data_IF_509105072893
#
_entry.id   IF_509105072893
#
_cell.length_a   1.000
_cell.length_b   1.000
_cell.length_c   1.000
_cell.angle_alpha   90.00
_cell.angle_beta   90.00
_cell.angle_gamma   90.00
#
_symmetry.space_group_name_H-M   'P 1'
#
loop_
_entity.id
_entity.type
_entity.pdbx_description
1 polymer ?
#
# COMPACT_ATOMS: atom_id res chain seq x y z
N UNK A 1 40.96 -36.71 -19.51
CA UNK A 1 40.96 -35.60 -19.24
C UNK A 1 39.64 -35.23 -19.74
N UNK A 2 39.01 -34.51 -18.55
CA UNK A 2 37.75 -34.46 -18.45
C UNK A 2 37.96 -32.65 -18.94
N UNK A 3 37.58 -31.96 -20.04
CA UNK A 3 37.62 -30.75 -19.91
C UNK A 3 36.71 -29.83 -19.06
N UNK A 4 37.62 -29.25 -18.08
CA UNK A 4 36.69 -28.50 -17.13
C UNK A 4 36.36 -27.24 -17.66
N UNK A 5 35.56 -27.13 -18.06
CA UNK A 5 34.52 -26.08 -18.90
C UNK A 5 34.20 -25.05 -17.64
N UNK A 6 35.42 -24.03 -16.80
CA UNK A 6 35.05 -23.10 -16.23
C UNK A 6 33.42 -22.09 -16.91
N UNK A 7 32.45 -22.64 -16.17
CA UNK A 7 31.11 -21.56 -16.89
C UNK A 7 31.83 -20.30 -16.31
N UNK A 8 32.08 -19.24 -16.95
CA UNK A 8 32.07 -17.87 -16.94
C UNK A 8 31.08 -17.56 -16.70
N UNK A 9 30.60 -16.92 -15.08
CA UNK A 9 29.37 -16.51 -14.91
C UNK A 9 29.34 -15.10 -15.60
N UNK A 10 28.28 -14.80 -15.83
CA UNK A 10 28.01 -13.31 -16.17
C UNK A 10 27.99 -12.30 -15.01
N UNK A 11 28.93 -11.20 -14.47
CA UNK A 11 28.75 -10.59 -13.50
C UNK A 11 27.64 -9.66 -13.25
N UNK A 12 26.75 -9.75 -14.77
CA UNK A 12 25.54 -8.83 -14.62
C UNK A 12 24.35 -10.26 -14.23
N UNK A 13 23.81 -9.88 -13.06
CA UNK A 13 22.52 -10.00 -12.35
C UNK A 13 21.06 -9.43 -12.97
N UNK A 14 20.40 -10.97 -13.45
CA UNK A 14 19.38 -10.49 -14.39
C UNK A 14 17.91 -10.29 -13.69
N UNK A 15 18.03 -9.03 -12.97
CA UNK A 15 17.24 -8.31 -12.30
C UNK A 15 15.66 -8.13 -12.65
N UNK A 16 15.12 -8.70 -11.52
CA UNK A 16 13.35 -8.70 -12.34
C UNK A 16 12.78 -7.23 -12.45
N UNK A 17 12.78 -6.58 -13.05
CA UNK A 17 11.73 -5.27 -13.54
C UNK A 17 10.64 -5.31 -12.78
N UNK A 18 10.50 -4.33 -11.77
CA UNK A 18 9.42 -3.71 -10.88
C UNK A 18 8.95 -2.68 -10.87
N UNK A 19 7.62 -2.36 -10.85
CA UNK A 19 7.15 -1.11 -10.43
C UNK A 19 7.41 -0.58 -8.84
N UNK A 20 8.06 0.41 -8.88
CA UNK A 20 8.53 0.73 -7.83
C UNK A 20 7.16 1.38 -6.75
N UNK A 21 7.62 1.76 -5.43
CA UNK A 21 6.36 2.25 -4.45
C UNK A 21 5.83 3.04 -5.15
N UNK A 22 3.95 2.88 -4.89
CA UNK A 22 3.25 3.64 -5.32
C UNK A 22 2.45 4.93 -4.39
N UNK A 23 2.73 3.76 -3.06
CA UNK A 23 2.63 4.42 -1.57
C UNK A 23 2.90 5.46 -0.71
N UNK A 24 4.47 5.84 -1.40
CA UNK A 24 5.08 7.03 -0.94
C UNK A 24 5.17 8.23 -0.27
N UNK A 25 3.72 8.78 -0.95
CA UNK A 25 3.07 10.15 -0.96
C UNK A 25 2.20 9.91 0.34
N UNK A 26 2.07 8.82 0.98
CA UNK A 26 1.30 8.97 2.33
C UNK A 26 2.30 8.67 3.39
N UNK A 27 3.41 8.27 3.75
CA UNK A 27 4.22 8.35 4.22
C UNK A 27 4.53 9.58 5.17
N UNK A 28 4.54 9.22 6.59
CA UNK A 28 4.29 9.94 7.84
C UNK A 28 5.66 9.63 8.76
N UNK A 29 6.62 10.84 8.93
CA UNK A 29 7.20 10.20 10.23
C UNK A 29 6.81 11.52 11.54
N UNK A 30 5.96 12.30 11.26
CA UNK A 30 5.52 13.26 11.48
C UNK A 30 4.41 12.86 13.15
N UNK A 31 4.95 11.72 13.83
CA UNK A 31 3.52 11.08 15.17
C UNK A 31 4.36 11.04 16.66
N UNK A 32 3.99 11.57 17.27
CA UNK A 32 4.09 11.31 18.89
C UNK A 32 3.97 10.55 19.47
N UNK A 33 4.59 9.28 19.73
CA UNK A 33 4.54 8.07 20.34
C UNK A 33 4.52 8.53 21.80
N UNK A 34 3.30 7.37 22.21
CA UNK A 34 3.34 6.89 23.68
C UNK A 34 3.75 5.60 24.20
N UNK A 35 3.67 5.00 23.90
CA UNK A 35 4.38 3.62 24.01
C UNK A 35 5.78 2.90 22.96
N UNK A 36 5.78 1.96 22.95
CA UNK A 36 6.43 1.15 21.45
C UNK A 36 5.80 0.90 20.66
N UNK A 37 4.40 0.73 20.86
CA UNK A 37 3.69 0.08 19.95
C UNK A 37 2.50 1.05 19.04
N UNK A 38 2.58 1.71 20.24
CA UNK A 38 1.15 3.05 19.73
C UNK A 38 1.20 4.51 19.85
N UNK A 39 0.00 5.32 19.39
CA UNK A 39 0.50 6.53 19.32
C UNK A 39 -1.04 7.10 19.33
N UNK A 40 -1.17 8.42 20.05
CA UNK A 40 -2.59 8.30 20.31
C UNK A 40 -2.46 9.87 18.90
N UNK A 41 -3.75 9.77 18.57
CA UNK A 41 -4.21 10.59 17.72
C UNK A 41 -5.62 11.75 18.44
N UNK A 42 -5.44 12.75 18.78
CA UNK A 42 -6.55 13.26 19.19
C UNK A 42 -7.63 14.41 18.13
N UNK A 43 -9.08 14.17 18.43
CA UNK A 43 -9.83 14.11 17.73
C UNK A 43 -10.73 15.35 18.70
N UNK A 44 -10.75 16.76 17.95
CA UNK A 44 -11.93 17.82 18.58
C UNK A 44 -12.96 17.67 18.05
N UNK A 45 -14.30 17.54 18.73
CA UNK A 45 -15.27 18.30 18.36
C UNK A 45 -16.24 19.38 19.05
N UNK A 46 -17.09 20.29 18.15
CA UNK A 46 -17.23 21.50 19.06
C UNK A 46 -18.58 21.52 18.79
N UNK A 47 -19.64 21.84 19.57
CA UNK A 47 -20.94 22.74 19.24
C UNK A 47 -21.02 23.74 18.33
N UNK A 48 -22.25 23.81 17.23
CA UNK A 48 -22.19 25.04 16.40
C UNK A 48 -23.16 26.00 17.22
N UNK A 49 -23.56 27.17 16.19
CA UNK A 49 -24.28 28.03 16.84
C UNK A 49 -25.47 28.10 17.24
N UNK A 50 -25.22 28.89 18.66
CA UNK A 50 -27.28 28.53 18.74
C UNK A 50 -27.67 30.14 18.64
N UNK A 51 -28.89 30.56 18.49
CA UNK A 51 -29.52 32.16 18.42
C UNK A 51 -29.53 32.75 19.53
N UNK A 52 -28.79 33.97 19.05
CA UNK A 52 -28.30 34.90 20.20
C UNK A 52 -29.95 35.40 20.89
N UNK A 53 -29.81 35.22 22.16
CA UNK A 53 -30.66 35.82 23.25
C UNK A 53 -30.56 37.09 23.94
N UNK A 54 -30.81 38.49 23.17
CA UNK A 54 -30.61 39.63 23.83
C UNK A 54 -30.44 39.70 24.75
N UNK A 55 -31.13 39.24 25.75
CA UNK A 55 -31.69 39.40 27.29
C UNK A 55 -30.61 38.17 27.92
N UNK A 56 -30.39 37.20 27.48
CA UNK A 56 -29.61 36.04 28.04
C UNK A 56 -28.47 35.88 27.95
N UNK A 57 -27.98 36.86 27.23
CA UNK A 57 -26.08 37.42 27.30
C UNK A 57 -25.49 36.13 26.09
N UNK A 58 -24.02 35.50 26.28
CA UNK A 58 -23.83 34.54 25.20
C UNK A 58 -24.21 33.01 25.52
N UNK A 59 -24.38 32.46 24.03
CA UNK A 59 -24.69 30.34 24.40
C UNK A 59 -23.36 30.19 24.51
N UNK A 60 -23.20 29.50 26.13
CA UNK A 60 -22.43 29.00 25.82
C UNK A 60 -22.39 27.22 24.92
N UNK A 61 -21.06 27.41 24.45
CA UNK A 61 -20.61 26.35 23.51
C UNK A 61 -19.75 25.20 24.19
N UNK A 62 -20.48 23.75 23.63
CA UNK A 62 -19.60 22.73 24.36
C UNK A 62 -17.98 22.16 23.16
N UNK A 63 -17.13 21.83 23.75
CA UNK A 63 -16.69 21.14 23.22
C UNK A 63 -16.22 19.75 23.35
N UNK A 64 -15.95 18.63 22.80
CA UNK A 64 -15.07 17.19 23.35
C UNK A 64 -13.95 17.34 22.33
N UNK A 65 -13.12 16.66 23.47
CA UNK A 65 -11.69 16.12 22.69
C UNK A 65 -11.48 14.73 23.11
N UNK A 66 -11.16 14.15 22.44
CA UNK A 66 -11.35 12.64 22.60
C UNK A 66 -10.31 11.88 21.59
N UNK A 67 -9.40 11.27 22.43
CA UNK A 67 -7.95 10.76 21.97
C UNK A 67 -7.93 9.56 21.50
N UNK A 68 -7.62 8.74 20.34
CA UNK A 68 -7.87 7.49 19.92
C UNK A 68 -6.24 6.87 19.54
N UNK A 69 -6.25 5.54 20.73
CA UNK A 69 -5.19 5.07 20.62
C UNK A 69 -4.89 4.04 19.26
N UNK A 70 -3.91 4.53 18.23
CA UNK A 70 -3.56 3.37 16.86
C UNK A 70 -2.22 2.41 17.80
N UNK A 71 -2.26 1.49 17.36
CA UNK A 71 -1.74 0.32 17.45
C UNK A 71 -1.06 -0.32 16.23
N UNK A 72 0.61 -0.36 15.83
CA UNK A 72 1.23 -1.09 15.01
C UNK A 72 0.94 -2.32 15.24
N UNK A 73 0.91 -3.47 14.23
CA UNK A 73 0.67 -4.53 14.09
C UNK A 73 1.71 -5.19 13.25
N UNK A 74 2.02 -4.91 12.11
CA UNK A 74 3.03 -5.11 10.88
C UNK A 74 4.29 -4.97 11.77
N UNK A 75 5.05 -6.08 11.92
CA UNK A 75 6.37 -5.85 12.26
C UNK A 75 7.17 -7.21 11.60
N UNK A 76 8.10 -6.95 10.65
CA UNK A 76 8.55 -7.83 9.65
C UNK A 76 10.18 -7.83 9.70
N UNK A 77 10.37 -9.11 9.86
CA UNK A 77 11.99 -9.22 9.69
C UNK A 77 12.56 -10.17 9.02
N UNK A 78 14.14 -10.38 8.53
CA UNK A 78 14.62 -11.35 7.21
C UNK A 78 16.08 -10.92 7.76
N UNK A 79 16.74 -12.21 7.83
CA UNK A 79 17.76 -12.32 7.77
C UNK A 79 18.57 -13.15 6.38
N UNK A 80 19.74 -12.80 6.09
CA UNK A 80 20.19 -13.41 5.22
C UNK A 80 21.76 -13.53 5.38
N UNK A 81 22.18 -15.30 5.43
CA UNK A 81 24.20 -15.00 5.71
C UNK A 81 24.57 -15.98 4.34
N UNK A 82 25.49 -15.01 3.85
CA UNK A 82 26.17 -15.70 2.70
C UNK A 82 27.08 -16.20 3.02
N UNK A 83 28.30 -17.39 3.15
CA UNK A 83 29.19 -17.56 3.59
C UNK A 83 30.43 -16.64 2.41
N UNK A 84 31.80 -16.51 2.84
CA UNK A 84 32.77 -15.90 1.90
C UNK A 84 33.38 -16.88 0.71
N UNK A 85 33.09 -17.98 1.00
CA UNK A 85 33.62 -19.08 -0.08
C UNK A 85 32.60 -18.60 -1.09
N UNK A 86 31.08 -19.11 -0.87
CA UNK A 86 30.41 -18.67 -1.52
C UNK A 86 30.37 -17.41 -2.65
N UNK A 87 30.57 -16.82 -2.23
CA UNK A 87 30.96 -14.98 -2.57
C UNK A 87 32.13 -14.96 -3.74
N UNK A 88 32.92 -15.86 -2.92
CA UNK A 88 33.99 -15.74 -4.14
C UNK A 88 33.78 -16.96 -5.55
N UNK A 89 33.52 -18.00 -5.27
CA UNK A 89 32.88 -19.14 -6.09
C UNK A 89 32.30 -18.40 -7.24
N UNK A 90 31.21 -17.70 -7.07
CA UNK A 90 30.58 -16.64 -7.73
C UNK A 90 30.44 -15.51 -8.58
N UNK A 91 31.87 -15.45 -7.77
CA UNK A 91 32.24 -14.13 -8.61
C UNK A 91 31.95 -12.55 -8.16
N UNK A 92 31.74 -13.06 -7.01
CA UNK A 92 30.60 -11.72 -6.30
C UNK A 92 29.50 -11.53 -6.59
N UNK A 93 28.77 -12.47 -7.37
CA UNK A 93 27.45 -12.37 -8.22
C UNK A 93 26.32 -12.50 -6.87
N UNK A 94 26.70 -13.69 -6.33
CA UNK A 94 26.19 -13.49 -4.48
C UNK A 94 26.46 -12.94 -3.53
N UNK A 95 27.03 -11.53 -3.54
CA UNK A 95 27.50 -10.75 -3.22
C UNK A 95 25.87 -10.41 -2.05
N UNK A 96 26.24 -10.09 -0.46
CA UNK A 96 25.02 -9.57 0.40
C UNK A 96 24.30 -8.21 -0.15
N UNK A 97 25.01 -7.41 -1.35
CA UNK A 97 24.99 -6.44 -1.54
C UNK A 97 23.52 -6.91 -2.43
N UNK A 98 23.84 -7.47 -3.43
CA UNK A 98 23.26 -8.00 -4.33
C UNK A 98 21.95 -8.68 -4.11
N UNK A 99 21.85 -9.80 -2.90
CA UNK A 99 20.88 -10.37 -2.66
C UNK A 99 20.15 -9.52 -2.04
N UNK A 100 20.59 -8.04 -0.69
CA UNK A 100 19.66 -7.25 -0.50
C UNK A 100 18.56 -6.21 -1.36
N UNK A 101 19.34 -5.91 -2.60
CA UNK A 101 18.82 -5.45 -3.42
C UNK A 101 17.69 -5.76 -4.37
N UNK A 102 18.10 -7.30 -4.54
CA UNK A 102 17.01 -8.45 -4.80
C UNK A 102 15.51 -8.04 -3.93
N UNK A 103 16.03 -9.01 -2.44
CA UNK A 103 15.04 -8.84 -1.83
C UNK A 103 14.19 -7.74 -1.74
N UNK A 104 15.24 -6.27 -1.53
CA UNK A 104 14.08 -4.69 -1.36
C UNK A 104 13.07 -5.03 -2.50
N UNK A 105 13.42 -4.95 -3.79
CA UNK A 105 13.08 -5.03 -5.00
C UNK A 105 11.83 -5.77 -5.21
N UNK A 106 11.83 -7.34 -5.05
CA UNK A 106 10.87 -8.09 -5.27
C UNK A 106 9.91 -8.32 -3.68
N UNK A 107 10.04 -7.87 -2.30
CA UNK A 107 9.81 -8.22 -1.39
C UNK A 107 9.04 -6.53 -1.02
N UNK A 108 10.00 -6.15 0.01
CA UNK A 108 9.86 -5.23 0.08
C UNK A 108 8.86 -3.78 0.07
N UNK A 109 8.98 -3.75 -1.31
CA UNK A 109 8.22 -2.56 -1.87
C UNK A 109 7.07 -3.53 -2.19
N UNK A 110 7.17 -4.05 -3.00
CA UNK A 110 5.33 -4.95 -2.89
C UNK A 110 4.54 -5.11 -1.99
N UNK A 111 5.37 -5.79 -0.79
CA UNK A 111 5.02 -5.60 0.51
C UNK A 111 3.81 -4.11 0.56
N UNK A 112 4.56 -3.34 0.77
CA UNK A 112 4.24 -1.79 1.74
C UNK A 112 3.29 -1.61 0.93
N UNK A 113 3.59 -1.71 -0.60
CA UNK A 113 2.24 -1.05 -1.16
C UNK A 113 0.71 -2.04 -1.05
N UNK A 114 1.05 -3.04 -0.93
CA UNK A 114 0.10 -4.08 -0.57
C UNK A 114 -0.23 -3.90 0.56
N UNK A 115 0.24 -3.83 1.73
CA UNK A 115 -0.13 -3.13 2.84
C UNK A 115 -1.00 -2.10 2.98
N UNK A 116 -0.57 -1.00 2.21
CA UNK A 116 -1.42 -0.16 2.20
C UNK A 116 -2.93 0.03 1.57
N UNK A 117 -2.74 -0.66 0.38
CA UNK A 117 -3.81 -0.89 -0.16
C UNK A 117 -4.95 -2.02 0.44
N UNK A 118 -4.49 -3.19 1.09
CA UNK A 118 -5.26 -3.46 2.18
C UNK A 118 -5.92 -3.19 3.12
N UNK A 119 -5.66 -2.38 3.84
CA UNK A 119 -6.19 -1.39 5.04
C UNK A 119 -6.70 0.08 4.54
N UNK A 120 -6.28 0.51 3.55
CA UNK A 120 -7.06 1.23 2.78
C UNK A 120 -8.44 0.35 2.73
N UNK A 121 -8.52 -0.56 1.86
CA UNK A 121 -9.48 -0.89 0.83
C UNK A 121 -10.47 -2.00 2.43
N UNK A 122 -9.93 -2.51 3.11
CA UNK A 122 -10.84 -2.51 4.41
C UNK A 122 -11.51 -1.78 5.51
N UNK A 123 -10.89 -0.80 5.64
CA UNK A 123 -11.35 0.83 6.23
C UNK A 123 -12.45 1.35 4.99
N UNK A 124 -12.37 1.52 3.84
CA UNK A 124 -13.38 1.61 2.86
C UNK A 124 -14.64 0.59 2.93
N UNK A 125 -14.87 -0.87 3.29
CA UNK A 125 -15.11 -1.74 3.03
C UNK A 125 -16.22 -1.77 4.55
N UNK A 126 -15.65 -1.66 5.50
CA UNK A 126 -16.21 -1.17 6.72
C UNK A 126 -17.33 0.19 6.80
N UNK A 127 -17.36 0.96 5.59
CA UNK A 127 -17.96 2.13 5.76
C UNK A 127 -18.75 1.85 4.80
N UNK A 128 -20.16 2.08 4.75
CA UNK A 128 -21.10 2.39 4.37
C UNK A 128 -21.75 3.57 2.92
N UNK A 129 -21.48 2.95 1.96
CA UNK A 129 -21.61 4.11 0.51
C UNK A 129 -20.46 4.31 0.16
N UNK A 130 -18.99 3.14 0.86
CA UNK A 130 -17.59 4.00 0.21
C UNK A 130 -16.86 2.54 -0.34
N UNK A 131 -17.74 1.73 -0.45
CA UNK A 131 -16.97 0.49 -1.02
C UNK A 131 -18.23 -0.19 -2.33
N UNK A 132 -17.89 -0.92 -3.25
CA UNK A 132 -18.79 -1.31 -3.62
C UNK A 132 -17.83 -2.82 -4.89
N UNK A 133 -19.01 -3.96 -5.06
CA UNK A 133 -18.03 -4.36 -5.63
C UNK A 133 -18.58 -4.70 -7.14
N UNK A 134 -17.35 -5.14 -8.54
CA UNK A 134 -18.34 -5.24 -9.70
C UNK A 134 -17.30 -5.84 -10.07
N UNK A 135 -17.77 -6.74 -11.18
CA UNK A 135 -17.03 -7.69 -11.77
C UNK A 135 -16.39 -6.71 -12.35
N UNK A 136 -14.55 -7.05 -13.38
CA UNK A 136 -13.99 -6.48 -13.51
C UNK A 136 -13.99 -6.16 -14.82
N UNK A 137 -15.00 -7.29 -15.67
CA UNK A 137 -15.35 -6.76 -16.82
C UNK A 137 -16.85 -6.06 -17.28
N UNK A 138 -17.29 -5.49 -16.45
CA UNK A 138 -18.13 -4.53 -16.67
C UNK A 138 -17.74 -3.05 -17.42
N UNK A 139 -15.87 -2.99 -16.73
CA UNK A 139 -15.28 -1.49 -16.93
C UNK A 139 -15.48 -1.93 -18.68
N UNK A 140 -15.95 -1.51 -19.77
CA UNK A 140 -15.72 -1.36 -21.04
C UNK A 140 -15.30 -0.27 -21.81
N UNK A 141 -14.35 -0.01 -22.78
CA UNK A 141 -14.47 1.36 -23.14
C UNK A 141 -15.58 2.59 -22.95
N UNK A 142 -16.45 1.73 -23.20
CA UNK A 142 -17.88 3.29 -23.16
C UNK A 142 -18.31 3.79 -22.05
N UNK A 143 -18.02 2.28 -21.00
CA UNK A 143 -18.35 2.82 -19.73
C UNK A 143 -17.59 3.16 -18.82
N UNK A 144 -16.55 2.95 -18.71
CA UNK A 144 -15.27 3.19 -17.90
C UNK A 144 -15.03 4.75 -17.19
N UNK A 145 -15.11 5.59 -18.19
CA UNK A 145 -14.58 6.98 -17.82
C UNK A 145 -15.89 7.12 -16.82
N UNK A 146 -17.34 6.69 -17.34
CA UNK A 146 -18.45 7.29 -16.40
C UNK A 146 -18.47 6.78 -15.44
N UNK A 147 -17.90 5.27 -14.90
CA UNK A 147 -17.95 4.84 -13.91
C UNK A 147 -17.13 5.48 -13.06
N UNK A 148 -15.50 6.08 -13.38
CA UNK A 148 -14.45 6.35 -12.42
C UNK A 148 -15.21 7.79 -11.75
N UNK A 149 -15.85 8.79 -12.97
CA UNK A 149 -16.48 10.36 -11.91
C UNK A 149 -17.33 9.36 -11.47
N UNK A 150 -18.11 8.62 -11.75
CA UNK A 150 -19.39 8.35 -10.45
C UNK A 150 -18.42 8.12 -9.31
N UNK A 151 -17.43 7.11 -9.30
CA UNK A 151 -17.04 7.03 -8.13
C UNK A 151 -16.19 8.69 -7.11
N UNK A 152 -15.75 9.21 -7.89
CA UNK A 152 -15.42 10.75 -7.46
C UNK A 152 -16.56 11.42 -7.11
N UNK A 153 -17.89 11.43 -8.07
CA UNK A 153 -19.36 11.97 -7.65
C UNK A 153 -19.66 11.54 -6.00
N UNK A 154 -19.44 10.42 -5.52
CA UNK A 154 -19.44 9.81 -4.16
C UNK A 154 -19.58 10.50 -3.14
N UNK A 155 -21.11 10.82 -2.63
CA UNK A 155 -20.16 11.22 -0.76
C UNK A 155 -19.68 12.49 -0.97
N UNK A 156 -18.82 12.92 -0.10
CA UNK A 156 -17.97 13.76 0.31
C UNK A 156 -16.68 13.73 -0.24
N UNK A 157 -15.93 12.95 -1.03
CA UNK A 157 -14.96 13.02 -1.91
C UNK A 157 -14.59 13.93 -2.51
N UNK A 158 -15.96 14.82 -3.25
CA UNK A 158 -15.54 15.91 -3.84
C UNK A 158 -14.91 16.97 -3.16
N UNK A 159 -15.34 17.02 -1.70
CA UNK A 159 -14.55 18.23 -0.71
C UNK A 159 -13.28 18.00 -0.80
N UNK A 160 -12.93 16.60 -0.94
CA UNK A 160 -11.29 16.34 -1.01
C UNK A 160 -10.71 16.68 -1.86
N UNK A 161 -10.83 16.24 -3.59
CA UNK A 161 -11.20 16.95 -4.53
C UNK A 161 -10.68 17.81 -4.84
N UNK A 162 -10.94 19.33 -3.88
CA UNK A 162 -11.27 20.84 -4.31
C UNK A 162 -9.75 21.20 -3.33
N UNK A 163 -9.40 20.23 -2.57
CA UNK A 163 -7.74 20.34 -1.59
C UNK A 163 -6.75 20.19 -2.62
N UNK A 164 -7.46 19.60 -3.92
CA UNK A 164 -6.11 18.69 -4.74
C UNK A 164 -5.05 17.10 -3.56
N UNK A 165 -5.89 16.70 -2.46
CA UNK A 165 -5.22 15.85 -1.94
C UNK A 165 -5.61 14.14 -2.13
N UNK A 166 -6.22 13.86 -3.11
CA UNK A 166 -7.27 12.92 -3.76
C UNK A 166 -6.05 12.19 -4.77
N UNK A 167 -5.88 11.04 -4.87
CA UNK A 167 -4.91 9.92 -5.12
C UNK A 167 -6.00 8.63 -6.17
N UNK A 168 -5.78 8.41 -7.10
CA UNK A 168 -7.04 6.78 -7.45
C UNK A 168 -5.84 6.34 -7.86
N UNK A 169 -5.84 5.18 -7.33
CA UNK A 169 -5.06 3.76 -8.10
C UNK A 169 -6.47 3.19 -8.63
N UNK A 170 -5.94 2.76 -9.96
CA UNK A 170 -6.51 1.52 -11.04
C UNK A 170 -5.89 0.98 -11.71
N UNK A 171 -6.58 -0.17 -11.43
CA UNK A 171 -6.16 -1.71 -12.35
C UNK A 171 -5.52 -1.26 -13.71
N UNK A 172 -4.37 -2.55 -14.19
CA UNK A 172 -3.98 -2.00 -15.31
C UNK A 172 -4.94 -2.33 -16.68
N UNK A 173 -6.06 -3.89 -16.38
CA UNK A 173 -6.78 -3.77 -17.32
C UNK A 173 -7.70 -2.70 -17.52
N UNK A 174 -8.52 -1.94 -16.34
CA UNK A 174 -9.29 -0.99 -16.19
C UNK A 174 -8.46 0.54 -16.98
N UNK A 175 -7.07 0.37 -16.87
CA UNK A 175 -6.55 1.96 -17.68
C UNK A 175 -6.99 1.42 -19.08
N UNK A 176 -6.07 0.54 -19.73
CA UNK A 176 -6.32 -0.10 -20.41
C UNK A 176 -8.13 0.33 -21.48
N UNK A 177 -8.68 0.16 -20.67
CA UNK A 177 -10.25 0.47 -21.52
C UNK A 177 -10.27 1.93 -21.11
N UNK A 178 -9.78 2.69 -19.86
CA UNK A 178 -9.99 3.96 -20.15
C UNK A 178 -9.21 4.74 -21.60
N UNK A 179 -7.80 4.15 -21.72
CA UNK A 179 -7.17 4.69 -22.73
C UNK A 179 -8.06 4.39 -24.12
N UNK A 180 -8.65 3.82 -24.32
CA UNK A 180 -9.53 3.00 -25.33
C UNK A 180 -10.71 4.17 -25.36
N UNK A 181 -10.85 5.12 -24.20
CA UNK A 181 -12.21 5.36 -24.25
C UNK A 181 -11.63 6.66 -24.77
N UNK A 182 -13.06 6.74 -25.75
CA UNK A 182 -13.09 8.01 -26.79
C UNK A 182 -13.90 9.77 -26.10
N UNK A 183 -14.10 9.23 -24.95
CA UNK A 183 -14.50 10.27 -23.84
C UNK A 183 -13.80 10.76 -23.44
N UNK A 184 -12.34 10.12 -23.47
CA UNK A 184 -11.27 10.69 -22.36
C UNK A 184 -10.26 11.16 -23.32
N UNK A 185 -9.80 12.69 -22.74
CA UNK A 185 -8.86 13.47 -23.69
C UNK A 185 -7.95 13.40 -21.97
N UNK A 186 -6.59 12.53 -22.22
CA UNK A 186 -5.75 12.42 -21.40
C UNK A 186 -4.63 13.10 -20.54
N UNK A 187 -4.30 13.75 -20.15
CA UNK A 187 -3.00 14.41 -19.71
C UNK A 187 -2.57 13.37 -19.53
N UNK A 188 -0.97 13.06 -20.17
CA UNK A 188 -0.05 12.07 -19.73
C UNK A 188 0.91 12.61 -18.97
N UNK A 189 1.15 12.66 -17.73
CA UNK A 189 2.48 12.87 -16.85
C UNK A 189 3.35 11.92 -16.39
N UNK A 190 4.24 11.79 -17.26
CA UNK A 190 5.32 10.57 -16.89
C UNK A 190 5.91 11.03 -15.61
N UNK A 191 5.89 9.97 -14.29
CA UNK A 191 6.50 10.36 -13.31
C UNK A 191 7.73 9.21 -13.42
N UNK A 192 8.76 9.71 -13.25
CA UNK A 192 9.91 8.60 -13.19
C UNK A 192 10.04 8.36 -11.48
N UNK A 193 9.26 7.09 -11.23
CA UNK A 193 9.48 6.58 -9.55
C UNK A 193 11.54 6.12 -9.50
N UNK A 194 12.35 6.73 -9.10
CA UNK A 194 13.64 6.24 -9.16
C UNK A 194 13.76 6.18 -8.24
N UNK A 195 14.33 5.24 -6.77
CA UNK A 195 15.29 5.65 -6.46
C UNK A 195 15.73 4.06 -6.65
N UNK A 196 17.12 3.87 -7.07
CA UNK A 196 17.88 2.77 -7.16
C UNK A 196 17.71 1.77 -8.13
N UNK A 197 17.53 2.14 -9.32
CA UNK A 197 18.01 1.40 -10.14
C UNK A 197 16.42 1.51 -11.42
N UNK A 198 16.77 0.14 -12.14
CA UNK A 198 16.08 1.01 -13.36
C UNK A 198 14.27 1.35 -13.18
N UNK A 199 13.98 2.66 -13.57
CA UNK A 199 12.74 3.04 -12.92
C UNK A 199 11.92 2.46 -13.79
N UNK A 200 10.64 1.95 -13.40
CA UNK A 200 9.47 1.69 -14.52
C UNK A 200 8.60 3.40 -14.21
N UNK A 201 8.50 3.35 -15.63
CA UNK A 201 7.73 4.66 -15.59
C UNK A 201 6.27 4.38 -15.26
N UNK A 202 5.71 5.28 -14.65
CA UNK A 202 4.38 5.17 -13.40
C UNK A 202 3.89 6.01 -14.98
N UNK A 203 2.37 5.84 -15.45
CA UNK A 203 1.80 7.17 -16.44
C UNK A 203 0.78 7.37 -15.64
N UNK A 204 0.62 8.84 -15.27
CA UNK A 204 -0.20 9.42 -14.23
C UNK A 204 -1.08 9.98 -15.17
N UNK A 205 -2.17 10.16 -15.17
CA UNK A 205 -3.20 10.44 -15.88
C UNK A 205 -4.19 11.30 -15.10
N UNK A 206 -4.81 12.56 -15.14
CA UNK A 206 -6.05 12.60 -14.28
C UNK A 206 -7.39 13.01 -14.53
N UNK A 207 -8.30 12.60 -13.78
CA UNK A 207 -9.84 13.04 -14.16
C UNK A 207 -10.04 14.06 -13.43
N UNK A 208 -10.60 14.62 -13.73
CA UNK A 208 -11.51 16.18 -13.32
C UNK A 208 -10.24 17.10 -12.01
N UNK A 209 -8.84 16.88 -11.77
CA UNK A 209 -7.61 17.16 -11.29
C UNK A 209 -7.66 16.31 -10.52
N UNK A 210 -8.14 15.04 -10.38
CA UNK A 210 -7.61 13.70 -9.78
C UNK A 210 -6.45 13.22 -10.19
N UNK A 211 -5.36 13.01 -9.94
CA UNK A 211 -4.49 11.69 -10.48
C UNK A 211 -5.15 10.47 -10.30
N UNK A 212 -4.18 9.47 -11.44
CA UNK A 212 -4.59 8.18 -11.41
C UNK A 212 -3.22 7.47 -11.62
N UNK A 213 -2.98 6.74 -11.08
CA UNK A 213 -2.08 5.48 -11.41
C UNK A 213 -2.15 4.68 -11.46
N UNK A 214 -1.86 3.97 -12.28
CA UNK A 214 -1.81 2.89 -12.83
C UNK A 214 -1.04 2.29 -11.73
N UNK A 215 -1.53 0.59 -11.31
CA UNK A 215 -0.87 -0.29 -10.45
C UNK A 215 -0.86 -1.41 -11.74
N UNK A 216 0.48 -1.91 -12.45
CA UNK A 216 0.87 -2.40 -13.12
C UNK A 216 0.72 -4.14 -12.94
N UNK A 217 1.45 -4.02 -11.64
CA UNK A 217 1.93 -5.35 -10.41
C UNK A 217 0.04 -5.58 -10.00
N UNK A 218 -0.47 -6.92 -10.82
CA UNK A 218 -2.01 -7.44 -9.79
C UNK A 218 -1.57 -7.61 -8.40
N UNK A 219 -0.31 -8.50 -8.15
CA UNK A 219 -0.19 -9.36 -7.49
C UNK A 219 -0.30 -8.61 -6.15
N UNK A 220 0.21 -7.06 -6.07
CA UNK A 220 0.25 -6.49 -5.03
C UNK A 220 -1.47 -5.83 -4.77
N UNK A 221 -2.51 -5.47 -5.45
CA UNK A 221 -3.90 -4.99 -5.42
C UNK A 221 -4.73 -5.64 -5.11
N UNK A 222 -4.85 -6.51 -4.00
CA UNK A 222 -5.74 -7.09 -3.12
C UNK A 222 -6.35 -6.33 -1.98
N UNK A 223 -7.57 -6.69 -1.69
CA UNK A 223 -8.32 -6.32 -0.39
C UNK A 223 -7.36 -6.93 1.36
N UNK A 224 -7.36 -8.11 0.73
CA UNK A 224 -6.51 -9.07 2.33
C UNK A 224 -5.56 -10.03 1.81
N UNK A 225 -4.78 -9.79 2.32
CA UNK A 225 -3.33 -10.68 2.65
C UNK A 225 -3.17 -11.30 3.76
N UNK A 226 -2.41 -12.76 3.59
CA UNK A 226 -2.05 -13.60 4.31
C UNK A 226 -0.54 -13.26 4.61
N UNK A 227 0.11 -12.57 5.57
CA UNK A 227 1.17 -11.77 6.04
C UNK A 227 2.11 -12.68 6.71
N UNK A 228 2.06 -14.26 6.72
CA UNK A 228 2.53 -15.40 7.05
C UNK A 228 2.46 -16.47 6.54
N UNK A 229 2.95 -16.25 5.29
CA UNK A 229 2.76 -17.55 4.24
C UNK A 229 3.87 -18.65 4.55
N UNK A 230 3.76 -20.16 4.36
CA UNK A 230 4.85 -20.66 4.67
C UNK A 230 5.96 -20.58 4.18
N UNK A 231 6.39 -20.11 3.16
CA UNK A 231 7.84 -19.73 2.53
C UNK A 231 8.00 -18.45 2.74
N UNK A 232 7.49 -17.37 3.83
CA UNK A 232 7.69 -16.44 3.39
C UNK A 232 7.18 -15.56 2.73
N UNK A 233 7.63 -14.19 2.90
CA UNK A 233 6.83 -12.89 1.96
C UNK A 233 5.40 -12.48 2.70
N UNK A 234 4.74 -12.46 1.53
CA UNK A 234 3.21 -12.16 1.64
C UNK A 234 2.28 -13.07 0.62
N UNK A 235 1.10 -13.20 0.32
CA UNK A 235 0.02 -13.83 -0.16
C UNK A 235 -1.45 -13.16 -0.57
N UNK A 236 -2.05 -13.16 -1.45
CA UNK A 236 -3.32 -13.13 -1.47
C UNK A 236 -4.23 -13.70 -0.58
N UNK A 237 -5.26 -13.57 0.44
CA UNK A 237 -5.54 -14.38 1.32
C UNK A 237 -6.70 -15.34 0.47
N UNK A 238 -6.20 -16.51 0.81
CA UNK A 238 -7.23 -17.80 -0.02
C UNK A 238 -8.34 -17.81 0.62
N UNK A 239 -9.39 -18.55 -0.21
CA UNK A 239 -11.13 -18.35 0.59
C UNK A 239 -10.82 -20.06 1.18
N UNK A 240 -11.37 -20.19 2.57
CA UNK A 240 -11.22 -21.46 3.16
C UNK A 240 -12.78 -21.45 3.50
N UNK A 241 -12.79 -22.95 3.53
CA UNK A 241 -14.19 -22.98 3.49
C UNK A 241 -14.24 -23.86 4.91
N UNK A 242 -15.34 -23.21 5.82
CA UNK A 242 -15.15 -24.38 7.06
C UNK A 242 -15.67 -25.86 6.93
N UNK A 243 -14.50 -26.42 8.03
CA UNK A 243 -14.33 -27.59 8.47
C UNK A 243 -14.57 -28.46 9.66
N UNK A 244 -14.21 -29.25 9.98
CA UNK A 244 -14.20 -30.02 11.23
C UNK A 244 -13.00 -28.91 11.55
N UNK A 245 -12.93 -28.21 12.79
CA UNK A 245 -11.78 -27.06 13.30
C UNK A 245 -11.37 -26.62 12.41
N UNK A 246 -11.46 -26.13 11.58
CA UNK A 246 -11.06 -25.22 10.44
C UNK A 246 -12.40 -23.81 10.31
N UNK A 247 -11.81 -22.80 10.52
CA UNK A 247 -12.71 -21.46 10.76
C UNK A 247 -13.00 -21.05 9.35
N UNK A 248 -14.36 -20.69 8.34
CA UNK A 248 -14.15 -19.94 7.25
C UNK A 248 -13.77 -19.26 7.49
N UNK A 249 -12.58 -18.74 6.05
CA UNK A 249 -11.67 -17.26 6.28
C UNK A 249 -12.59 -17.06 4.38
N UNK A 250 -12.88 -15.44 4.26
CA UNK A 250 -12.75 -15.31 3.47
C UNK A 250 -12.00 -14.76 2.32
N UNK A 251 -12.03 -15.04 1.11
CA UNK A 251 -10.93 -15.05 -0.31
C UNK A 251 -10.87 -13.33 -0.22
N UNK A 252 -9.79 -13.27 -0.51
CA UNK A 252 -9.28 -11.65 -1.29
C UNK A 252 -9.99 -11.00 -2.38
N UNK A 253 -10.11 -10.54 -2.76
CA UNK A 253 -10.19 -9.79 -3.92
C UNK A 253 -9.81 -9.06 -4.21
N UNK A 254 -9.21 -8.76 -5.85
CA UNK A 254 -8.65 -7.84 -6.36
C UNK A 254 -9.42 -6.31 -6.15
N UNK A 255 -8.87 -5.45 -6.07
CA UNK A 255 -8.82 -4.34 -6.25
C UNK A 255 -8.85 -3.58 -7.86
N UNK A 256 -10.54 -2.95 -8.22
CA UNK A 256 -10.19 -2.39 -9.67
C UNK A 256 -9.93 -0.90 -9.62
N UNK A 257 -10.50 -0.25 -8.31
CA UNK A 257 -10.41 1.17 -8.20
C UNK A 257 -10.03 1.74 -6.58
N UNK A 258 -8.95 2.12 -6.24
CA UNK A 258 -9.07 2.52 -4.73
C UNK A 258 -8.66 4.13 -4.83
N UNK A 259 -9.60 5.14 -4.26
CA UNK A 259 -9.16 6.38 -3.94
C UNK A 259 -8.83 6.71 -2.71
N UNK A 260 -7.56 7.29 -2.56
CA UNK A 260 -7.15 7.49 -0.76
C UNK A 260 -6.85 9.46 -0.88
N UNK A 261 -7.11 9.50 0.28
CA UNK A 261 -6.83 10.87 0.74
C UNK A 261 -5.34 10.92 1.08
N UNK A 262 -4.65 11.98 0.63
CA UNK A 262 -3.46 11.98 1.30
C UNK A 262 -3.15 12.94 2.62
N UNK A 263 -4.38 13.46 3.07
CA UNK A 263 -4.36 13.66 4.45
C UNK A 263 -4.85 12.58 5.43
N UNK A 264 -5.65 11.54 5.02
CA UNK A 264 -6.36 11.16 6.33
C UNK A 264 -5.48 9.78 5.88
N UNK A 265 -5.54 9.36 4.97
CA UNK A 265 -4.38 8.31 4.76
C UNK A 265 -3.03 8.16 4.92
N UNK A 266 -2.58 7.51 6.06
CA UNK A 266 -0.82 7.55 6.36
C UNK A 266 -0.20 5.80 6.44
N UNK A 267 0.54 6.34 6.09
CA UNK A 267 1.77 5.16 6.54
C UNK A 267 2.73 5.46 8.02
N UNK A 268 2.85 5.46 9.15
CA UNK A 268 3.63 5.09 10.07
C UNK A 268 4.59 4.54 10.17
N UNK A 269 5.98 4.67 9.34
CA UNK A 269 7.25 3.81 9.82
C UNK A 269 7.14 4.23 11.51
N UNK A 270 7.99 3.21 12.17
CA UNK A 270 8.64 2.84 13.82
C UNK A 270 9.82 2.35 13.38
N UNK A 271 10.15 1.33 12.73
CA UNK A 271 11.19 1.06 12.87
C UNK A 271 12.01 0.82 11.45
N UNK A 272 12.64 1.36 11.06
CA UNK A 272 13.35 0.97 9.82
C UNK A 272 15.17 0.37 10.21
N UNK A 273 15.50 -1.01 10.65
CA UNK A 273 16.55 -1.12 10.45
C UNK A 273 17.36 -2.24 9.46
N UNK A 274 18.38 -1.66 8.99
CA UNK A 274 19.58 -2.66 8.38
C UNK A 274 20.42 -2.56 8.66
N UNK A 275 21.28 -3.82 9.72
CA UNK A 275 22.44 -4.08 10.07
C UNK A 275 23.49 -4.81 8.67
N UNK A 276 24.53 -4.35 9.01
CA UNK A 276 25.10 -5.41 7.38
C UNK A 276 26.69 -5.60 8.64
N UNK A 277 27.46 -7.49 8.57
CA UNK A 277 28.48 -7.39 9.63
C UNK A 277 29.17 -8.71 8.62
N UNK A 278 30.11 -7.82 8.73
CA UNK A 278 31.39 -8.23 8.12
C UNK A 278 31.86 -10.23 8.40
N UNK A 279 32.55 -10.81 8.12
CA UNK A 279 33.14 -11.85 8.51
C UNK A 279 33.78 -11.68 9.68
N UNK A 280 33.65 -12.25 10.67
CA UNK A 280 34.38 -12.15 12.17
C UNK A 280 33.75 -11.36 13.14
N UNK A 281 32.83 -10.05 12.09
CA UNK A 281 31.84 -9.15 13.16
C UNK A 281 31.00 -9.80 13.93
N UNK A 282 30.85 -11.01 13.51
CA UNK A 282 29.60 -11.67 14.27
C UNK A 282 29.95 -12.84 14.82
N UNK A 283 28.80 -13.83 15.52
CA UNK A 283 28.80 -14.75 16.13
C UNK A 283 28.46 -16.19 15.17
N UNK A 284 28.07 -15.95 14.07
CA UNK A 284 26.97 -17.24 13.35
C UNK A 284 27.65 -17.78 12.24
N UNK A 285 28.59 -17.68 11.71
CA UNK A 285 29.88 -18.27 10.86
C UNK A 285 31.05 -17.65 10.54
N UNK A 286 31.27 -17.88 9.71
CA UNK A 286 32.73 -17.41 8.37
C UNK A 286 31.94 -16.40 7.41
N UNK A 287 31.24 -15.63 7.58
CA UNK A 287 30.21 -14.89 6.38
C UNK A 287 29.88 -14.21 6.48
N UNK A 288 29.34 -13.02 5.65
CA UNK A 288 28.33 -12.08 5.44
C UNK A 288 27.17 -12.30 6.28
N UNK A 289 26.92 -11.09 7.26
CA UNK A 289 25.52 -11.22 7.24
C UNK A 289 24.16 -9.85 7.49
N UNK A 290 23.16 -9.89 6.70
CA UNK A 290 22.24 -8.98 6.54
C UNK A 290 21.08 -8.92 7.48
N UNK A 291 20.84 -8.20 8.21
CA UNK A 291 19.49 -8.39 9.09
C UNK A 291 18.78 -7.03 8.63
N UNK A 292 17.53 -7.02 8.27
CA UNK A 292 16.17 -6.07 8.08
C UNK A 292 15.31 -6.22 8.92
N UNK A 293 14.80 -5.18 9.42
CA UNK A 293 13.73 -5.42 10.47
C UNK A 293 13.19 -4.37 9.99
N UNK A 294 11.49 -3.89 9.36
CA UNK A 294 10.76 -3.01 9.09
C UNK A 294 9.53 -3.41 10.20
N UNK A 295 8.96 -2.32 10.92
CA UNK A 295 7.89 -2.03 11.90
C UNK A 295 7.17 -0.80 11.67
N UNK A 296 6.07 -0.89 11.07
CA UNK A 296 5.23 0.19 10.05
C UNK A 296 3.90 -0.29 10.23
N UNK A 297 2.82 0.47 10.08
CA UNK A 297 1.26 0.11 9.93
C UNK A 297 0.70 1.43 9.22
N UNK A 298 -0.37 1.08 8.48
CA UNK A 298 -1.09 2.18 7.85
C UNK A 298 -2.13 2.43 8.54
N UNK A 299 -2.86 3.46 8.72
CA UNK A 299 -3.71 3.76 9.28
C UNK A 299 -4.35 4.76 8.47
N UNK A 300 -5.98 4.58 8.72
CA UNK A 300 -7.03 5.90 7.72
C UNK A 300 -7.90 6.75 9.01
N UNK A 301 -7.30 7.69 8.78
CA UNK A 301 -8.41 8.37 10.14
C UNK A 301 -9.37 9.61 10.07
N UNK A 302 -10.63 8.93 10.51
CA UNK A 302 -11.95 9.42 10.32
C UNK A 302 -11.92 11.05 10.32
N UNK A 303 -12.46 11.72 9.27
CA UNK A 303 -12.32 13.08 9.48
C UNK A 303 -14.17 13.80 9.03
N UNK A 304 -14.64 12.84 8.92
CA UNK A 304 -15.94 12.98 8.70
C UNK A 304 -16.79 13.54 10.41
N UNK A 305 -18.19 14.20 10.53
CA UNK A 305 -18.48 13.89 12.11
C UNK A 305 -19.21 12.78 12.18
N UNK A 306 -19.10 12.76 13.64
CA UNK A 306 -19.01 11.32 14.57
C UNK A 306 -17.77 10.51 13.97
N UNK A 307 -17.02 10.51 13.74
CA UNK A 307 -15.62 9.60 13.43
C UNK A 307 -15.66 8.85 12.40
N UNK A 308 -16.48 9.21 11.37
CA UNK A 308 -16.97 8.85 10.14
C UNK A 308 -15.71 8.82 8.97
N UNK A 309 -15.50 7.71 8.42
CA UNK A 309 -14.29 7.72 7.11
C UNK A 309 -15.13 7.90 6.11
N UNK A 310 -14.84 8.94 5.49
CA UNK A 310 -15.42 9.84 4.04
C UNK A 310 -14.57 9.97 3.10
N UNK A 311 -13.09 9.92 3.27
CA UNK A 311 -12.06 10.36 2.56
C UNK A 311 -11.51 8.92 1.56
N UNK A 312 -12.24 8.40 1.62
CA UNK A 312 -11.65 6.92 0.90
C UNK A 312 -12.71 6.31 0.29
N UNK A 313 -12.60 5.35 -1.30
CA UNK A 313 -13.03 4.53 -1.74
C UNK A 313 -12.86 3.13 -2.36
N UNK A 314 -13.45 2.26 -2.23
CA UNK A 314 -13.15 1.04 -2.69
C UNK A 314 -13.90 0.28 -3.77
N UNK A 315 -13.66 -0.36 -5.00
CA UNK A 315 -14.16 -0.78 -5.80
C UNK A 315 -13.49 -2.09 -6.19
N UNK A 316 -14.21 -3.49 -5.52
CA UNK A 316 -13.21 -4.37 -5.96
C UNK A 316 -13.74 -5.63 -6.56
N UNK A 317 -13.30 -6.37 -7.42
CA UNK A 317 -13.74 -7.56 -8.45
C UNK A 317 -14.35 -8.19 -7.55
N UNK A 318 -15.76 -8.74 -7.74
CA UNK A 318 -16.38 -10.08 -7.37
C UNK A 318 -16.04 -11.49 -7.22
N UNK A 319 -14.68 -11.80 -7.84
CA UNK A 319 -14.13 -13.21 -7.54
C UNK A 319 -13.31 -13.00 -6.69
N UNK A 320 -13.61 -13.86 -5.56
CA UNK A 320 -12.76 -14.19 -4.36
C UNK A 320 -11.39 -15.03 -5.31
N UNK A 321 -10.49 -15.21 -4.26
CA UNK A 321 -9.41 -15.96 -4.46
C UNK A 321 -9.05 -17.57 -3.93
N UNK A 322 -9.42 -18.13 -4.60
CA UNK A 322 -9.49 -19.54 -4.11
C UNK A 322 -11.31 -20.02 -4.49
N UNK A 323 -11.62 -19.03 -5.05
CA UNK A 323 -12.93 -19.58 -5.08
C UNK A 323 -13.61 -20.80 -6.13
#
# INVERSE_FOLDING_TARGET
>A
MALNYAEQWSPELLEILMQGTLTSPFVTSNVRWLDAKTFHFTQMSTSGYKNHNRKGGWNVGSYEQKDVPYTLTHDRDVEFMVDKADVDETNATASIQNISRVFEQTWVVPETDALFFSKVAQAAQKTEGYHRSTATSTYTKAKVFGMLKDILAKGKLRRYKANGSLLMYVRSGIMDALEQSTEFTRKIEMTQIAEGGFGIETRVTDIDGVPIMEVIDDERFYDAFNWEPENGGFEPQKKVTAGSGVEAVTGAHKINVLVACGQTCKTVPKINSIYYFAPGAHTKGDGYLYQNRSFSDVFVFPNGRDGKIDSIYVDVDTTEVGA
#
